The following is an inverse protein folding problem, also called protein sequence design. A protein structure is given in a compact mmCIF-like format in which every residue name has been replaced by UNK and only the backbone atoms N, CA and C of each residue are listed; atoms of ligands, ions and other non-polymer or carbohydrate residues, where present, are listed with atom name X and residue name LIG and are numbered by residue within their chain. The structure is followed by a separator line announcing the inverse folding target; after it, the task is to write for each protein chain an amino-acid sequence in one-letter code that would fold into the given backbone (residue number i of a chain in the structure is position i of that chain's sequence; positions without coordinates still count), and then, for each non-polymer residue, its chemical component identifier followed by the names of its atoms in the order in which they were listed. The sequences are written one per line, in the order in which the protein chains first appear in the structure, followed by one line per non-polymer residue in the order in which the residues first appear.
data_IF_002057063709
#
_entry.id   IF_002057063709
#
_cell.length_a   1.000
_cell.length_b   1.000
_cell.length_c   1.000
_cell.angle_alpha   90.00
_cell.angle_beta   90.00
_cell.angle_gamma   90.00
#
_symmetry.space_group_name_H-M   'P 1'
#
loop_
_entity.id
_entity.type
_entity.pdbx_description
1 polymer ?
#
# COMPACT_ATOMS: atom_id res chain seq x y z
N UNK A 1 -38.07 2.52 0.79
CA UNK A 1 -36.47 2.64 1.68
C UNK A 1 -36.22 1.77 -0.02
N UNK A 2 -35.42 2.84 -0.45
CA UNK A 2 -34.23 1.78 -1.15
C UNK A 2 -33.50 0.97 -0.63
N UNK A 3 -33.95 -0.49 -1.19
CA UNK A 3 -33.18 -1.28 -0.94
C UNK A 3 -31.54 -1.53 -1.01
N UNK A 4 -30.78 -1.22 -0.19
CA UNK A 4 -29.33 -1.41 -0.50
C UNK A 4 -28.95 -2.65 -1.41
N UNK A 5 -28.76 -2.44 -3.06
CA UNK A 5 -28.54 -3.96 -3.51
C UNK A 5 -26.90 -3.66 -3.53
N UNK A 6 -26.52 -4.76 -2.63
CA UNK A 6 -25.12 -5.10 -2.34
C UNK A 6 -24.22 -4.87 -3.88
N UNK A 7 -23.84 -4.11 -3.99
CA UNK A 7 -22.38 -4.13 -5.47
C UNK A 7 -21.81 -5.18 -4.94
N UNK A 8 -21.77 -6.09 -5.63
CA UNK A 8 -20.74 -7.57 -5.47
C UNK A 8 -19.55 -7.21 -6.51
N UNK A 9 -18.63 -7.00 -6.28
CA UNK A 9 -17.21 -6.47 -6.72
C UNK A 9 -16.71 -7.71 -7.04
N UNK A 10 -16.96 -7.64 -8.79
CA UNK A 10 -16.43 -8.69 -10.02
C UNK A 10 -15.07 -8.37 -10.00
N UNK A 11 -14.40 -7.17 -9.61
CA UNK A 11 -13.21 -7.18 -10.05
C UNK A 11 -11.82 -8.22 -9.73
N UNK A 12 -11.11 -8.67 -10.49
CA UNK A 12 -10.26 -9.93 -10.16
C UNK A 12 -9.33 -9.59 -8.89
N UNK A 13 -9.44 -8.13 -8.60
CA UNK A 13 -8.81 -7.73 -7.54
C UNK A 13 -9.50 -7.27 -6.21
N UNK A 14 -10.80 -7.37 -6.35
CA UNK A 14 -11.64 -7.10 -5.28
C UNK A 14 -11.27 -5.44 -4.26
N UNK A 15 -10.85 -4.66 -5.19
CA UNK A 15 -10.41 -3.32 -4.91
C UNK A 15 -11.45 -2.54 -4.47
N UNK A 16 -13.04 -2.68 -5.07
CA UNK A 16 -14.57 -1.93 -5.03
C UNK A 16 -14.69 -2.43 -3.82
N UNK A 17 -14.67 -3.45 -3.05
CA UNK A 17 -15.29 -3.37 -1.70
C UNK A 17 -13.84 -3.36 -0.89
N UNK A 18 -14.33 -2.82 0.78
CA UNK A 18 -13.26 -3.22 1.91
C UNK A 18 -14.49 -4.20 2.89
N UNK A 19 -13.23 -5.05 3.06
CA UNK A 19 -13.21 -6.18 3.66
C UNK A 19 -14.20 -5.56 5.02
N UNK A 20 -15.40 -6.73 5.92
CA UNK A 20 -15.23 -6.25 7.06
C UNK A 20 -14.45 -5.96 8.23
N UNK A 21 -13.70 -6.97 8.16
CA UNK A 21 -11.74 -6.45 9.13
C UNK A 21 -11.50 -5.29 8.87
N UNK A 22 -11.42 -4.73 8.08
CA UNK A 22 -11.21 -3.50 7.39
C UNK A 22 -11.59 -2.59 8.26
N UNK A 23 -13.45 -2.42 7.37
CA UNK A 23 -14.05 -1.38 8.51
C UNK A 23 -14.15 -1.79 9.55
N UNK A 24 -14.26 -2.79 10.45
CA UNK A 24 -13.87 -2.92 11.83
C UNK A 24 -12.73 -1.82 12.12
N UNK A 25 -11.36 -1.85 11.86
CA UNK A 25 -9.88 -1.49 12.06
C UNK A 25 -10.48 0.23 11.89
N UNK A 26 -11.02 0.56 11.08
CA UNK A 26 -11.48 2.54 10.70
C UNK A 26 -12.49 2.72 11.52
N UNK A 27 -13.56 1.64 12.02
CA UNK A 27 -14.41 2.25 13.54
C UNK A 27 -13.22 2.28 14.42
N UNK A 28 -12.60 1.60 14.88
CA UNK A 28 -11.95 1.55 15.71
C UNK A 28 -11.18 3.17 15.91
N UNK A 29 -10.31 3.75 14.93
CA UNK A 29 -9.86 4.63 14.59
C UNK A 29 -10.80 5.57 15.60
N UNK A 30 -12.20 5.92 14.96
CA UNK A 30 -12.98 6.49 15.63
C UNK A 30 -13.07 6.37 17.06
N UNK A 31 -13.36 5.26 17.75
CA UNK A 31 -13.43 4.88 19.42
C UNK A 31 -12.21 5.50 19.87
N UNK A 32 -11.10 5.27 19.01
CA UNK A 32 -9.74 6.05 19.76
C UNK A 32 -9.60 7.25 19.61
N UNK A 33 -10.66 7.96 18.81
CA UNK A 33 -9.86 9.80 18.47
C UNK A 33 -8.39 9.62 17.70
N UNK A 34 -8.24 8.68 16.84
CA UNK A 34 -7.45 8.48 16.05
C UNK A 34 -7.12 8.95 15.08
N UNK A 35 -6.23 9.46 13.95
CA UNK A 35 -6.32 10.28 12.89
C UNK A 35 -5.58 9.41 11.78
N UNK A 36 -5.19 8.82 10.84
CA UNK A 36 -5.04 8.42 10.09
C UNK A 36 -4.75 9.28 8.73
N UNK A 37 -3.71 9.02 8.30
CA UNK A 37 -3.00 10.25 7.36
C UNK A 37 -2.10 8.91 6.10
N UNK A 38 -3.03 8.71 4.81
CA UNK A 38 -2.00 8.34 3.99
C UNK A 38 -1.35 8.86 3.00
N UNK A 39 -0.06 9.22 3.16
CA UNK A 39 0.80 10.10 2.25
C UNK A 39 1.29 8.51 0.70
N UNK A 40 1.09 9.39 -0.03
CA UNK A 40 1.53 8.64 -1.18
C UNK A 40 2.90 9.77 -2.08
N UNK A 41 3.59 9.10 -2.16
CA UNK A 41 5.12 9.92 -2.71
C UNK A 41 5.06 9.32 -4.33
N UNK A 42 4.42 10.39 -5.92
CA UNK A 42 4.38 10.00 -6.59
C UNK A 42 6.04 10.47 -7.08
N UNK A 43 7.18 9.57 -7.48
CA UNK A 43 8.03 9.87 -8.20
C UNK A 43 8.25 9.85 -9.96
N UNK A 44 9.30 9.68 -10.08
CA UNK A 44 9.24 10.01 -11.64
C UNK A 44 9.00 8.85 -12.47
N UNK A 45 7.81 8.52 -13.22
CA UNK A 45 7.37 7.97 -13.81
C UNK A 45 7.35 8.07 -15.38
N UNK A 46 8.12 9.16 -15.53
CA UNK A 46 8.61 9.64 -16.63
C UNK A 46 9.86 9.64 -17.69
N UNK A 47 9.69 8.48 -17.52
CA UNK A 47 11.12 7.73 -18.60
C UNK A 47 10.65 7.02 -19.94
N UNK A 48 11.23 6.97 -21.32
CA UNK A 48 11.13 6.34 -22.30
C UNK A 48 11.44 4.91 -21.72
N UNK A 49 10.36 3.85 -21.98
CA UNK A 49 10.97 2.32 -21.74
C UNK A 49 12.49 2.35 -22.47
N UNK A 50 13.53 1.31 -21.71
CA UNK A 50 14.46 1.40 -22.53
C UNK A 50 14.63 -0.18 -23.46
N UNK A 51 13.21 -0.94 -23.44
CA UNK A 51 13.40 -2.33 -23.61
C UNK A 51 12.10 -2.57 -23.19
N UNK A 52 11.50 -3.76 -23.64
CA UNK A 52 9.80 -4.35 -23.61
C UNK A 52 9.93 -4.25 -21.88
N UNK A 53 10.70 -5.20 -20.87
CA UNK A 53 10.72 -5.53 -19.50
C UNK A 53 10.65 -4.14 -18.73
N UNK A 54 11.23 -3.24 -19.38
CA UNK A 54 11.03 -1.93 -18.39
C UNK A 54 9.77 -1.08 -18.89
N UNK A 55 9.44 -1.50 -20.09
CA UNK A 55 7.96 -0.65 -20.49
C UNK A 55 7.10 -1.41 -19.72
N UNK A 56 6.91 -2.76 -19.51
CA UNK A 56 6.10 -3.98 -18.57
C UNK A 56 5.82 -3.62 -16.83
N UNK A 57 7.67 -3.47 -16.25
CA UNK A 57 7.58 -2.84 -14.99
C UNK A 57 6.90 -1.54 -14.96
N UNK A 58 7.40 -0.72 -15.62
CA UNK A 58 6.75 1.28 -15.56
C UNK A 58 5.17 0.53 -15.91
N UNK A 59 4.48 -0.19 -16.62
CA UNK A 59 2.97 -0.31 -16.60
C UNK A 59 2.68 -0.81 -15.46
N UNK A 60 3.13 -2.38 -14.59
CA UNK A 60 2.88 -2.80 -13.33
C UNK A 60 2.72 -1.63 -12.54
N UNK A 61 3.56 -0.54 -11.98
CA UNK A 61 4.02 0.53 -11.22
C UNK A 61 2.97 1.29 -11.26
N UNK A 62 2.37 1.73 -12.71
CA UNK A 62 1.06 2.60 -12.74
C UNK A 62 -0.20 2.03 -12.28
N UNK A 63 -0.30 0.63 -12.64
CA UNK A 63 -1.65 0.15 -12.22
C UNK A 63 -1.62 -0.27 -11.15
N UNK A 64 -0.47 -0.16 -9.87
CA UNK A 64 -0.59 -0.18 -8.62
C UNK A 64 -0.59 1.15 -8.04
N UNK A 65 -0.43 1.66 -8.05
CA UNK A 65 -0.58 3.19 -8.06
C UNK A 65 -1.90 3.70 -7.96
N UNK A 66 -2.54 3.27 -9.06
CA UNK A 66 -4.10 3.76 -9.60
C UNK A 66 -4.92 2.35 -8.62
N UNK A 67 -4.91 1.42 -8.26
CA UNK A 67 -5.12 0.94 -7.35
C UNK A 67 -5.06 0.89 -5.92
N UNK A 68 -4.45 1.16 -5.46
CA UNK A 68 -3.36 2.03 -4.28
C UNK A 68 -4.45 3.31 -4.03
N UNK A 69 -4.29 4.18 -5.22
CA UNK A 69 -5.23 5.57 -4.99
C UNK A 69 -6.72 4.86 -5.28
N UNK A 70 -7.48 4.18 -5.90
CA UNK A 70 -9.02 3.74 -5.42
C UNK A 70 -9.06 2.81 -4.11
N UNK A 71 -8.15 1.96 -3.74
CA UNK A 71 -8.32 1.43 -2.56
C UNK A 71 -8.53 2.72 -1.23
N UNK A 72 -7.49 3.29 -1.02
CA UNK A 72 -7.40 4.95 -0.24
C UNK A 72 -8.68 5.81 -0.36
N UNK A 73 -9.35 5.87 -1.64
CA UNK A 73 -10.61 6.84 -1.65
C UNK A 73 -11.24 6.08 -0.82
N UNK A 74 -11.76 4.59 -1.05
CA UNK A 74 -12.56 3.61 -0.18
C UNK A 74 -12.22 3.66 1.62
N UNK A 75 -10.77 4.00 1.94
CA UNK A 75 -10.67 3.92 3.33
C UNK A 75 -11.16 5.63 4.04
N UNK A 76 -10.95 6.68 2.64
CA UNK A 76 -11.28 8.14 3.05
C UNK A 76 -12.83 8.16 3.32
N UNK A 77 -13.69 7.49 2.58
CA UNK A 77 -14.87 7.14 2.45
C UNK A 77 -15.49 6.71 3.41
N UNK A 78 -15.31 5.85 4.28
CA UNK A 78 -15.65 4.93 5.59
C UNK A 78 -15.34 5.60 6.65
N UNK A 79 -13.98 5.99 6.35
CA UNK A 79 -13.20 6.50 7.56
C UNK A 79 -14.05 8.20 7.82
N UNK A 80 -14.07 8.50 6.97
CA UNK A 80 -14.61 10.03 6.66
C UNK A 80 -13.50 11.10 7.35
N UNK A 81 -13.81 11.80 8.22
CA UNK A 81 -12.75 12.90 8.94
C UNK A 81 -11.53 12.36 9.48
N UNK A 82 -11.82 11.17 10.10
CA UNK A 82 -10.33 10.28 10.81
C UNK A 82 -9.50 9.90 9.88
N UNK A 83 -9.55 9.99 8.63
CA UNK A 83 -8.99 9.58 7.31
C UNK A 83 -8.72 10.55 6.27
N UNK A 84 -7.36 11.11 6.10
CA UNK A 84 -6.95 11.74 4.99
C UNK A 84 -5.98 10.97 3.86
N UNK A 85 -5.71 11.34 2.74
CA UNK A 85 -4.83 11.05 1.57
C UNK A 85 -4.61 12.31 1.46
N UNK A 86 -3.30 12.08 1.30
CA UNK A 86 -2.29 13.57 1.20
C UNK A 86 -1.21 12.82 -0.06
N UNK A 87 -1.27 13.32 -1.37
CA UNK A 87 -0.21 13.14 -2.57
C UNK A 87 0.65 13.93 -2.29
N UNK A 88 2.24 13.50 -2.54
CA UNK A 88 3.28 14.74 -2.58
C UNK A 88 3.68 14.33 -3.88
N UNK A 89 3.73 15.45 -4.85
CA UNK A 89 4.28 15.44 -6.14
C UNK A 89 5.73 16.37 -6.15
N UNK A 90 6.73 15.02 -6.69
CA UNK A 90 7.81 16.38 -6.65
C UNK A 90 7.72 17.83 -8.09
N UNK A 91 6.88 17.39 -8.65
CA UNK A 91 7.11 18.43 -10.08
C UNK A 91 5.96 19.60 -9.73
N UNK A 92 4.87 19.43 -9.13
CA UNK A 92 4.09 20.26 -9.02
C UNK A 92 4.38 20.86 -7.46
N UNK A 93 4.82 20.26 -6.39
CA UNK A 93 4.74 21.03 -5.18
C UNK A 93 6.31 20.95 -4.45
N UNK A 94 7.98 20.77 -5.25
CA UNK A 94 9.05 20.39 -4.44
C UNK A 94 9.27 20.80 -2.90
N UNK A 95 8.72 22.07 -2.84
CA UNK A 95 9.08 22.45 -1.24
C UNK A 95 8.00 21.40 -0.30
N UNK A 96 7.01 21.30 -0.92
CA UNK A 96 5.99 20.01 0.37
C UNK A 96 6.53 18.97 0.42
N UNK A 97 7.32 18.33 -1.17
CA UNK A 97 7.71 16.92 -1.31
C UNK A 97 8.82 17.11 -0.24
N UNK A 98 9.27 18.19 -0.41
CA UNK A 98 11.05 17.47 0.40
C UNK A 98 10.76 17.88 1.81
N UNK A 99 9.41 18.85 2.20
CA UNK A 99 9.06 18.64 3.70
C UNK A 99 8.77 17.28 4.40
N UNK A 100 7.91 16.57 3.30
CA UNK A 100 7.17 15.32 3.63
C UNK A 100 8.24 14.21 3.98
N UNK A 101 9.23 14.54 2.92
CA UNK A 101 10.20 13.45 2.41
C UNK A 101 10.84 13.62 3.81
N UNK A 102 11.58 14.84 4.75
CA UNK A 102 12.03 14.64 5.78
C UNK A 102 11.30 14.59 6.87
N UNK A 103 10.12 14.75 7.21
CA UNK A 103 9.27 14.05 8.00
C UNK A 103 9.02 12.63 8.29
N UNK A 104 9.14 11.80 6.88
CA UNK A 104 8.84 10.71 7.14
C UNK A 104 9.97 9.41 6.73
N UNK A 105 11.27 10.44 7.13
CA UNK A 105 12.76 9.85 6.62
C UNK A 105 12.61 9.32 5.16
N UNK A 106 12.18 9.92 4.66
CA UNK A 106 11.77 8.87 3.06
C UNK A 106 13.23 9.64 2.00
N UNK A 107 13.52 8.43 1.65
CA UNK A 107 15.04 8.47 0.80
C UNK A 107 14.38 7.76 -0.49
N UNK A 108 15.55 7.42 -1.86
CA UNK A 108 15.72 7.29 -2.95
C UNK A 108 15.33 5.58 -3.03
N UNK A 109 15.90 4.77 -2.16
CA UNK A 109 15.30 3.43 -1.82
C UNK A 109 13.58 3.43 -1.27
N UNK A 110 12.93 4.64 -1.05
CA UNK A 110 11.71 4.93 -0.58
C UNK A 110 10.66 4.95 -1.65
N UNK A 111 11.32 4.87 -2.95
CA UNK A 111 10.44 5.30 -4.18
C UNK A 111 9.49 4.09 -4.15
N UNK A 112 8.26 5.00 -4.38
CA UNK A 112 7.21 4.46 -4.67
C UNK A 112 6.55 3.38 -3.62
N UNK A 113 6.30 4.62 -2.19
CA UNK A 113 6.22 3.66 -1.03
C UNK A 113 4.74 4.29 -0.98
N UNK A 114 4.10 3.62 -0.09
CA UNK A 114 2.94 4.06 0.93
C UNK A 114 3.32 4.66 2.15
N UNK A 115 3.10 5.61 2.80
CA UNK A 115 3.26 5.57 4.27
C UNK A 115 2.29 5.92 4.81
N UNK A 116 1.70 5.15 5.76
CA UNK A 116 0.50 5.03 6.95
C UNK A 116 1.24 5.81 8.28
N UNK A 117 0.66 6.88 8.07
CA UNK A 117 0.87 7.58 9.43
C UNK A 117 -0.54 7.64 10.49
N UNK A 118 -0.12 7.66 11.67
CA UNK A 118 -1.36 7.28 13.07
C UNK A 118 -1.04 8.45 13.78
N UNK A 119 -1.80 9.60 14.33
CA UNK A 119 -1.96 10.25 15.50
C UNK A 119 -3.32 10.16 16.26
N UNK A 120 -3.15 9.89 17.60
CA UNK A 120 -3.85 8.79 18.40
C UNK A 120 -3.86 10.71 19.60
N UNK A 121 -4.68 11.01 20.13
CA UNK A 121 -4.88 12.48 20.58
C UNK A 121 -3.73 11.88 22.09
N UNK A 122 -2.70 13.19 22.25
CA UNK A 122 -1.80 12.52 23.18
C UNK A 122 -1.04 11.99 23.13
N UNK A 123 -0.82 11.49 21.79
CA UNK A 123 0.73 10.58 21.41
C UNK A 123 1.24 10.88 20.26
N UNK A 124 2.16 10.93 20.54
CA UNK A 124 2.94 10.98 19.22
C UNK A 124 3.00 10.71 18.39
N UNK A 125 2.85 11.19 16.75
CA UNK A 125 2.82 10.69 15.43
C UNK A 125 3.58 9.46 15.12
N UNK A 126 3.04 8.24 15.17
CA UNK A 126 3.74 6.47 14.33
C UNK A 126 3.39 6.54 12.68
N UNK A 127 4.17 5.79 12.53
CA UNK A 127 3.94 5.97 10.82
C UNK A 127 5.09 4.77 10.54
N UNK A 128 4.19 3.61 9.30
CA UNK A 128 4.89 2.86 8.77
C UNK A 128 4.71 3.14 6.73
N UNK A 129 6.26 2.51 6.66
CA UNK A 129 6.41 2.65 5.04
C UNK A 129 5.93 1.22 4.82
N UNK A 130 5.34 1.07 3.42
CA UNK A 130 4.64 0.09 2.36
C UNK A 130 4.83 0.18 1.38
N UNK A 131 6.24 -0.09 0.94
CA UNK A 131 6.44 -0.36 -0.80
C UNK A 131 5.12 -1.24 -1.95
N UNK A 132 4.85 -0.44 -2.52
CA UNK A 132 3.90 -1.02 -3.65
C UNK A 132 3.91 -2.28 -4.48
N UNK A 133 5.28 -2.00 -4.44
CA UNK A 133 6.28 -3.18 -4.96
C UNK A 133 5.89 -4.63 -4.43
N UNK A 134 6.62 -4.26 -3.17
CA UNK A 134 6.72 -5.90 -2.94
C UNK A 134 6.01 -6.25 -1.45
N UNK A 135 5.56 -4.88 -0.74
CA UNK A 135 4.18 -5.09 0.13
C UNK A 135 2.97 -5.28 0.07
N UNK A 136 2.53 -4.23 -1.29
CA UNK A 136 1.10 -4.05 -2.04
C UNK A 136 0.87 -5.47 -2.84
N UNK A 137 1.75 -5.79 -3.40
CA UNK A 137 1.81 -6.78 -4.47
C UNK A 137 2.24 -7.81 -5.06
N UNK A 138 1.97 -9.04 -5.72
CA UNK A 138 2.68 -10.30 -5.99
C UNK A 138 3.06 -10.36 -7.45
N UNK A 139 4.60 -10.48 -7.80
CA UNK A 139 4.87 -9.66 -9.06
C UNK A 139 5.44 -11.15 -9.31
N UNK A 140 5.12 -11.88 -10.57
CA UNK A 140 5.86 -12.80 -11.01
C UNK A 140 7.05 -11.99 -12.25
N UNK A 141 8.19 -11.90 -11.71
CA UNK A 141 9.09 -11.84 -11.93
C UNK A 141 9.68 -12.31 -13.47
N UNK A 142 8.75 -13.45 -14.17
CA UNK A 142 9.12 -13.77 -15.02
C UNK A 142 10.57 -14.89 -14.90
N UNK A 143 10.44 -15.79 -14.35
CA UNK A 143 11.55 -16.56 -13.75
C UNK A 143 12.41 -16.98 -14.63
N UNK A 144 13.85 -17.32 -14.95
CA UNK A 144 14.25 -17.83 -15.74
C UNK A 144 13.78 -19.91 -16.12
N UNK A 145 12.89 -19.09 -17.38
CA UNK A 145 12.73 -20.33 -17.66
C UNK A 145 14.00 -21.20 -18.53
N UNK A 146 14.43 -22.65 -17.96
CA UNK A 146 15.81 -22.59 -18.81
C UNK A 146 15.24 -22.54 -19.80
N UNK A 147 15.81 -21.54 -21.00
CA UNK A 147 15.87 -21.65 -22.31
C UNK A 147 16.72 -22.48 -23.03
N UNK A 148 16.33 -24.00 -22.52
CA UNK A 148 17.62 -24.93 -24.02
C UNK A 148 16.91 -24.65 -25.49
N UNK A 149 16.15 -23.59 -25.63
CA UNK A 149 15.86 -22.71 -27.09
C UNK A 149 16.78 -21.78 -27.82
N UNK A 150 17.94 -21.81 -28.18
CA UNK A 150 18.27 -20.42 -28.60
C UNK A 150 17.59 -19.76 -28.90
N UNK A 151 17.37 -18.22 -28.66
CA UNK A 151 16.44 -17.24 -28.95
C UNK A 151 14.95 -17.03 -28.39
N UNK A 152 14.97 -17.74 -26.78
CA UNK A 152 13.94 -17.15 -25.93
C UNK A 152 14.22 -16.34 -25.65
N UNK A 153 13.12 -15.52 -25.60
CA UNK A 153 12.90 -14.36 -24.92
C UNK A 153 12.93 -14.21 -23.45
N UNK A 154 13.02 -13.76 -22.57
CA UNK A 154 12.77 -13.68 -21.03
C UNK A 154 11.28 -13.26 -20.87
N UNK A 155 10.80 -14.27 -20.10
CA UNK A 155 9.14 -13.76 -19.66
C UNK A 155 9.46 -12.69 -19.06
N UNK A 156 8.31 -11.63 -19.26
CA UNK A 156 8.01 -10.07 -19.07
C UNK A 156 7.48 -10.37 -17.28
N UNK A 157 7.80 -9.44 -16.79
CA UNK A 157 7.37 -9.39 -15.53
C UNK A 157 5.38 -9.54 -15.00
N UNK A 158 4.94 -10.15 -14.34
CA UNK A 158 3.42 -10.29 -14.33
C UNK A 158 2.81 -9.85 -13.12
N UNK A 159 1.86 -8.89 -12.91
CA UNK A 159 1.23 -8.52 -11.49
C UNK A 159 0.12 -9.60 -11.05
N UNK A 160 0.48 -10.57 -10.52
CA UNK A 160 0.06 -11.60 -10.11
C UNK A 160 -1.60 -11.37 -9.12
N UNK A 161 -1.46 -10.83 -8.14
CA UNK A 161 -1.98 -10.30 -7.00
C UNK A 161 -1.60 -8.74 -7.03
N UNK A 162 -2.96 -8.05 -6.28
CA UNK A 162 -2.91 -6.54 -5.48
C UNK A 162 -3.38 -7.15 -3.97
N UNK A 163 -2.43 -7.18 -3.09
CA UNK A 163 -2.47 -7.57 -1.56
C UNK A 163 -2.57 -6.07 -0.91
N UNK A 164 -3.04 -4.97 -1.55
CA UNK A 164 -3.00 -3.32 -0.65
C UNK A 164 -3.71 -3.93 0.76
N UNK A 165 -5.58 -3.82 0.29
CA UNK A 165 -6.16 -4.07 1.62
C UNK A 165 -5.55 -4.56 3.18
N UNK A 166 -4.83 -5.56 2.71
CA UNK A 166 -4.18 -6.70 3.50
C UNK A 166 -3.27 -6.18 4.46
N UNK A 167 -2.15 -5.39 3.44
CA UNK A 167 -1.07 -4.82 4.08
C UNK A 167 -1.51 -3.54 4.88
N UNK A 168 -2.25 -2.25 4.24
CA UNK A 168 -2.55 -1.53 5.15
C UNK A 168 -3.32 -1.98 6.52
N UNK A 169 -4.37 -2.70 6.25
CA UNK A 169 -4.85 -3.16 7.47
C UNK A 169 -4.17 -3.65 8.55
N UNK A 170 -3.43 -4.09 8.10
CA UNK A 170 -2.11 -5.07 9.00
C UNK A 170 -1.37 -3.77 9.55
N UNK A 171 -1.00 -2.87 8.47
CA UNK A 171 0.08 -1.76 9.02
C UNK A 171 -0.86 -0.64 10.32
N UNK A 172 -2.12 -0.88 9.86
CA UNK A 172 -3.37 0.54 10.65
C UNK A 172 -2.81 -0.05 11.88
N UNK A 173 -3.17 -1.90 11.78
CA UNK A 173 -3.54 -2.59 13.68
C UNK A 173 -2.27 -2.61 14.24
N UNK A 174 -1.09 -2.45 13.79
CA UNK A 174 0.23 -2.25 14.37
C UNK A 174 0.28 -1.07 14.17
N UNK A 175 0.01 -0.38 14.26
CA UNK A 175 0.41 1.21 14.66
C UNK A 175 -0.92 1.74 15.66
N UNK A 176 -2.16 1.00 15.61
CA UNK A 176 -3.22 1.37 16.49
C UNK A 176 -2.36 0.45 17.94
N UNK A 177 -2.12 -0.57 18.05
CA UNK A 177 -1.76 -1.52 18.92
C UNK A 177 -0.60 -0.61 19.81
N UNK A 178 -0.92 -0.58 21.25
CA UNK A 178 -0.35 -0.01 22.00
C UNK A 178 0.78 -0.71 23.04
N UNK A 179 2.01 -1.46 22.96
CA UNK A 179 2.86 -2.19 23.16
C UNK A 179 3.72 -2.73 22.44
N UNK A 180 4.90 -3.30 22.98
CA UNK A 180 5.93 -3.93 22.02
C UNK A 180 5.04 -5.41 21.96
N UNK A 181 4.77 -6.37 20.98
CA UNK A 181 4.19 -7.22 20.85
C UNK A 181 5.38 -8.24 21.43
N UNK A 182 4.85 -8.70 22.73
CA UNK A 182 5.79 -9.93 22.96
C UNK A 182 5.04 -11.10 22.64
N UNK A 183 6.83 -11.50 21.88
CA UNK A 183 6.62 -13.17 21.38
C UNK A 183 7.04 -14.25 22.17
N UNK A 184 6.04 -14.87 22.75
CA UNK A 184 6.11 -15.88 23.45
C UNK A 184 6.83 -17.27 22.40
N UNK A 185 8.12 -17.42 23.04
CA UNK A 185 8.85 -18.74 22.11
C UNK A 185 8.98 -19.61 23.04
N UNK A 186 7.70 -20.56 22.70
CA UNK A 186 7.22 -22.05 23.11
C UNK A 186 8.37 -22.91 23.02
N UNK A 187 9.38 -22.71 23.84
CA UNK A 187 10.52 -23.53 23.77
C UNK A 187 9.82 -25.32 24.12
N UNK A 188 9.80 -26.11 23.05
CA UNK A 188 9.71 -27.47 23.01
C UNK A 188 10.39 -28.65 23.93
N UNK A 189 10.03 -28.76 25.17
CA UNK A 189 10.96 -29.73 25.59
C UNK A 189 10.36 -31.13 25.19
N UNK A 190 11.96 -31.49 24.49
CA UNK A 190 11.75 -32.29 23.45
C UNK A 190 11.91 -34.21 24.73
N UNK A 191 11.40 -34.65 24.84
CA UNK A 191 11.22 -35.89 25.30
C UNK A 191 12.11 -36.91 25.02
#
# INVERSE_FOLDING_TARGET
RPALRGLIDLTPQRVNTVSLATKEVLRDLRAEEAEVEFHVFRGEFGGVPRDDRHAQEMAIRRKLLDLTGMLLRRYAAIGGESVKVVHHDAYQDPAAYREAAQAFTYTAADTESLIVAVRQKGKERRFRKLSMVSDLAVIDMGGNTPTGAPGGRPALPILKDFQGEKAISSALKGLLVQGNPVVYVLKGQSV
#
